data_IF_012120244666
#
_entry.id   IF_012120244666
#
_cell.length_a   1.000
_cell.length_b   1.000
_cell.length_c   1.000
_cell.angle_alpha   90.00
_cell.angle_beta   90.00
_cell.angle_gamma   90.00
#
_symmetry.space_group_name_H-M   'P 1'
#
loop_
_entity.id
_entity.type
_entity.pdbx_description
1 polymer ?
#
# COMPACT_ATOMS: atom_id res chain seq x y z
N UNK A 1 16.74 -9.20 -38.00
CA UNK A 1 16.49 -10.42 -37.29
C UNK A 1 15.68 -9.91 -36.32
N UNK A 2 14.23 -10.79 -36.04
CA UNK A 2 13.55 -10.76 -34.70
C UNK A 2 14.46 -11.13 -34.19
N UNK A 3 14.41 -10.45 -32.29
CA UNK A 3 14.62 -10.80 -31.41
C UNK A 3 13.75 -12.00 -30.50
N UNK A 4 14.22 -12.91 -29.84
CA UNK A 4 13.23 -13.86 -29.33
C UNK A 4 12.09 -13.49 -28.40
N UNK A 5 12.34 -12.15 -27.83
CA UNK A 5 11.29 -11.01 -27.47
C UNK A 5 10.21 -10.62 -28.41
N UNK A 6 10.80 -10.68 -29.46
CA UNK A 6 9.97 -9.85 -30.44
C UNK A 6 9.03 -10.66 -30.82
N UNK A 7 9.34 -12.14 -31.38
CA UNK A 7 8.79 -13.17 -31.56
C UNK A 7 7.25 -13.49 -30.86
N UNK A 8 7.83 -13.56 -29.29
CA UNK A 8 6.89 -13.86 -28.25
C UNK A 8 5.34 -13.01 -28.65
N UNK A 9 6.49 -11.51 -28.51
CA UNK A 9 4.90 -10.47 -28.74
C UNK A 9 3.90 -10.17 -29.90
N UNK A 10 4.54 -10.76 -30.96
CA UNK A 10 3.63 -11.13 -32.33
C UNK A 10 2.94 -12.62 -31.76
N UNK A 11 3.14 -13.06 -31.56
CA UNK A 11 2.31 -14.74 -31.52
C UNK A 11 1.46 -13.88 -30.38
N UNK A 12 1.64 -13.38 -29.41
CA UNK A 12 0.42 -13.16 -28.55
C UNK A 12 -0.41 -12.27 -28.63
N UNK A 13 -0.23 -10.61 -29.69
CA UNK A 13 -0.68 -10.02 -30.27
C UNK A 13 -1.83 -10.70 -31.31
N UNK A 14 -1.18 -11.75 -32.09
CA UNK A 14 -1.87 -12.77 -33.43
C UNK A 14 -3.33 -13.77 -32.56
N UNK A 15 -3.01 -14.28 -31.60
CA UNK A 15 -3.84 -14.94 -30.65
C UNK A 15 -4.95 -13.77 -30.16
N UNK A 16 -4.68 -12.95 -29.16
CA UNK A 16 -5.30 -11.59 -28.89
C UNK A 16 -6.33 -11.19 -30.01
N UNK A 17 -5.69 -10.56 -31.23
CA UNK A 17 -6.71 -10.46 -32.46
C UNK A 17 -7.44 -11.33 -32.79
N UNK A 18 -6.84 -12.49 -32.71
CA UNK A 18 -8.07 -14.20 -33.32
C UNK A 18 -9.27 -14.07 -32.09
N UNK A 19 -9.00 -13.54 -30.79
CA UNK A 19 -9.67 -13.44 -29.73
C UNK A 19 -10.54 -12.37 -29.98
N UNK A 20 -10.30 -11.56 -30.39
CA UNK A 20 -11.26 -10.28 -30.73
C UNK A 20 -11.93 -9.96 -31.37
N UNK A 21 -11.56 -11.01 -32.71
CA UNK A 21 -12.48 -11.48 -33.81
C UNK A 21 -13.42 -12.08 -33.46
N UNK A 22 -13.40 -13.51 -33.08
CA UNK A 22 -13.92 -14.48 -32.35
C UNK A 22 -15.53 -14.04 -31.46
N UNK A 23 -15.10 -12.57 -30.60
CA UNK A 23 -15.72 -11.71 -29.99
C UNK A 23 -16.63 -10.63 -30.36
N UNK A 24 -16.36 -10.56 -32.22
CA UNK A 24 -16.66 -9.19 -32.97
C UNK A 24 -16.19 -8.05 -32.52
N UNK A 25 -15.13 -8.11 -31.68
CA UNK A 25 -14.53 -6.79 -30.88
C UNK A 25 -13.48 -6.37 -31.69
N UNK A 26 -12.89 -6.60 -32.75
CA UNK A 26 -12.39 -6.65 -34.09
C UNK A 26 -12.47 -4.59 -34.51
N UNK A 27 -11.67 -4.08 -34.65
CA UNK A 27 -11.04 -2.76 -34.63
C UNK A 27 -11.95 -2.14 -36.27
N UNK A 28 -12.93 -2.87 -36.44
CA UNK A 28 -13.66 -2.48 -37.82
C UNK A 28 -14.65 -1.74 -37.22
N UNK A 29 -14.57 -0.33 -37.44
CA UNK A 29 -15.66 0.40 -36.67
C UNK A 29 -16.14 1.36 -36.28
N UNK A 30 -15.98 0.09 -34.83
CA UNK A 30 -16.48 -0.03 -33.49
C UNK A 30 -15.48 1.42 -32.56
N UNK A 31 -14.20 1.58 -32.77
CA UNK A 31 -13.73 2.75 -32.30
C UNK A 31 -13.79 3.76 -32.49
N UNK A 32 -15.20 4.28 -33.02
CA UNK A 32 -15.67 5.27 -33.60
C UNK A 32 -17.11 5.96 -32.43
N UNK A 33 -17.74 5.47 -32.40
CA UNK A 33 -19.12 5.44 -32.10
C UNK A 33 -19.10 5.06 -30.34
N UNK A 34 -18.91 5.95 -29.53
CA UNK A 34 -19.07 6.04 -27.65
C UNK A 34 -20.40 6.28 -27.65
N UNK A 35 -21.02 5.14 -26.70
CA UNK A 35 -22.29 5.24 -26.12
C UNK A 35 -22.09 6.48 -25.14
N UNK A 36 -22.92 7.01 -24.34
CA UNK A 36 -22.79 7.10 -23.11
C UNK A 36 -23.84 6.07 -22.29
N UNK A 37 -22.55 5.53 -21.47
CA UNK A 37 -23.34 4.87 -20.39
C UNK A 37 -23.66 5.46 -19.33
N UNK A 38 -25.08 5.88 -19.12
CA UNK A 38 -25.86 6.72 -17.88
C UNK A 38 -25.76 5.50 -16.68
N UNK A 39 -24.18 5.35 -16.09
CA UNK A 39 -24.11 4.58 -14.76
C UNK A 39 -24.58 5.56 -13.44
N UNK A 40 -25.87 4.68 -12.88
CA UNK A 40 -25.93 5.46 -11.47
C UNK A 40 -24.73 5.04 -10.89
N UNK A 41 -24.54 5.89 -10.04
CA UNK A 41 -23.18 5.55 -9.16
C UNK A 41 -23.67 5.53 -7.75
N UNK A 42 -24.21 4.18 -7.52
CA UNK A 42 -23.74 3.20 -6.27
C UNK A 42 -23.22 3.50 -5.15
N UNK A 43 -22.40 4.71 -5.12
CA UNK A 43 -21.64 4.70 -4.14
C UNK A 43 -22.44 5.99 -3.36
N UNK A 44 -23.18 7.07 -3.41
CA UNK A 44 -23.53 8.11 -3.30
C UNK A 44 -25.19 8.31 -3.02
N UNK A 45 -25.47 7.54 -2.90
CA UNK A 45 -26.96 7.67 -2.05
C UNK A 45 -26.84 6.50 -0.98
N UNK A 46 -27.43 7.01 0.40
CA UNK A 46 -28.22 6.45 1.33
C UNK A 46 -29.20 5.84 0.97
N UNK A 47 -29.88 4.71 -0.35
CA UNK A 47 -30.94 4.34 -0.39
C UNK A 47 -30.64 3.03 0.34
N UNK A 48 -32.17 2.40 1.06
CA UNK A 48 -32.48 1.15 1.25
C UNK A 48 -31.74 0.49 0.30
N UNK A 49 -30.51 0.44 0.23
CA UNK A 49 -29.59 -0.95 -0.62
C UNK A 49 -30.09 -2.15 0.26
N UNK A 50 -30.31 -3.40 -0.74
CA UNK A 50 -30.32 -4.52 -0.45
C UNK A 50 -29.64 -5.15 1.05
N UNK A 51 -30.06 -5.43 2.08
CA UNK A 51 -29.52 -5.61 3.52
C UNK A 51 -28.56 -6.55 3.00
N UNK A 52 -27.20 -5.92 3.31
CA UNK A 52 -25.79 -6.96 3.30
C UNK A 52 -26.25 -8.28 4.06
N UNK A 53 -25.91 -9.40 3.02
CA UNK A 53 -25.84 -10.99 3.84
C UNK A 53 -25.03 -10.47 5.16
N UNK A 54 -26.00 -10.97 6.43
CA UNK A 54 -25.76 -10.77 7.89
C UNK A 54 -24.26 -11.35 8.19
N UNK A 55 -24.06 -11.69 7.67
CA UNK A 55 -22.61 -12.77 7.36
C UNK A 55 -21.55 -11.90 7.10
N UNK A 56 -21.43 -11.27 5.51
CA UNK A 56 -21.10 -9.87 5.04
C UNK A 56 -20.60 -8.54 6.02
N UNK A 57 -21.82 -8.32 6.92
CA UNK A 57 -21.80 -6.76 7.83
C UNK A 57 -21.26 -7.34 9.31
N UNK A 58 -20.81 -8.79 9.40
CA UNK A 58 -20.45 -9.20 10.94
C UNK A 58 -18.67 -9.14 10.64
N UNK A 59 -18.52 -10.06 9.15
CA UNK A 59 -17.41 -9.60 8.76
C UNK A 59 -16.47 -8.17 8.69
N UNK A 60 -17.21 -7.54 8.11
CA UNK A 60 -16.99 -5.99 8.22
C UNK A 60 -16.52 -5.56 9.46
N UNK A 61 -17.45 -5.78 10.06
CA UNK A 61 -17.25 -5.33 11.91
C UNK A 61 -16.26 -5.93 11.93
N UNK A 62 -16.03 -6.92 12.40
CA UNK A 62 -15.14 -7.61 12.74
C UNK A 62 -14.02 -7.55 12.08
N UNK A 63 -13.61 -6.90 10.93
CA UNK A 63 -12.46 -6.60 9.98
C UNK A 63 -11.90 -4.95 10.69
N UNK A 64 -12.89 -4.65 10.99
CA UNK A 64 -12.95 -3.03 11.71
C UNK A 64 -11.83 -2.71 13.03
N UNK A 65 -12.73 -3.82 13.83
CA UNK A 65 -12.11 -4.18 15.16
C UNK A 65 -10.83 -4.63 15.21
N UNK A 66 -10.47 -5.65 14.51
CA UNK A 66 -9.23 -6.23 14.05
C UNK A 66 -8.00 -5.07 13.87
N UNK A 67 -8.26 -4.03 13.02
CA UNK A 67 -7.43 -3.38 12.45
C UNK A 67 -7.27 -2.48 13.60
N UNK A 68 -8.94 -1.91 14.69
CA UNK A 68 -8.35 -1.03 15.73
C UNK A 68 -7.68 -1.77 16.50
N UNK A 69 -7.95 -3.03 17.01
CA UNK A 69 -7.08 -3.71 18.24
C UNK A 69 -5.66 -3.38 17.88
N UNK A 70 -4.90 -3.91 16.68
CA UNK A 70 -3.55 -3.88 15.99
C UNK A 70 -3.35 -2.47 16.24
N UNK A 71 -4.00 -1.79 15.94
CA UNK A 71 -3.57 -0.01 16.20
C UNK A 71 -3.39 0.39 17.31
N UNK A 72 -3.76 -0.25 18.38
CA UNK A 72 -4.10 0.23 19.96
C UNK A 72 -2.97 -0.59 20.08
N UNK A 73 -2.42 -1.65 19.87
CA UNK A 73 -1.15 -2.72 20.01
C UNK A 73 -0.15 -1.54 19.34
N UNK A 74 0.01 -1.52 18.52
CA UNK A 74 0.60 -0.58 18.09
C UNK A 74 0.95 0.57 18.69
N UNK A 75 0.17 0.96 19.08
CA UNK A 75 0.09 3.06 20.14
C UNK A 75 0.78 2.03 21.95
N UNK A 76 0.20 1.06 22.36
CA UNK A 76 1.00 0.63 23.10
C UNK A 76 2.53 0.20 22.96
N UNK A 77 2.74 -0.32 22.26
CA UNK A 77 3.92 -0.49 21.88
C UNK A 77 4.94 0.43 21.58
N UNK A 78 4.94 1.63 20.75
CA UNK A 78 4.93 2.92 20.76
C UNK A 78 5.58 3.67 22.15
N UNK A 79 4.25 3.97 22.83
CA UNK A 79 4.54 4.61 24.16
C UNK A 79 5.45 3.39 25.22
N UNK A 80 5.47 2.00 24.82
CA UNK A 80 6.60 1.61 25.91
C UNK A 80 7.87 1.68 25.09
N UNK A 81 8.20 2.05 24.04
CA UNK A 81 9.95 1.63 23.71
C UNK A 81 10.39 3.83 23.56
N UNK A 82 8.80 3.90 23.36
CA UNK A 82 9.19 5.88 22.87
C UNK A 82 8.64 6.63 24.19
N UNK A 83 8.05 6.30 25.30
CA UNK A 83 7.64 6.96 26.54
C UNK A 83 6.07 7.54 25.61
N UNK A 84 5.78 8.80 26.66
CA UNK A 84 4.70 9.92 26.17
C UNK A 84 5.65 11.10 26.05
N UNK A 85 6.68 11.20 25.52
CA UNK A 85 7.50 12.05 24.88
C UNK A 85 6.70 12.82 24.11
N UNK A 86 6.35 13.08 23.54
CA UNK A 86 5.61 14.17 22.80
C UNK A 86 6.70 14.64 21.96
N UNK A 87 6.59 13.37 20.96
CA UNK A 87 7.60 13.64 19.89
C UNK A 87 6.97 14.71 18.88
N UNK A 88 7.46 15.86 19.32
CA UNK A 88 8.00 17.11 18.28
C UNK A 88 8.30 16.49 17.33
N UNK A 89 7.17 16.34 17.18
CA UNK A 89 7.87 16.62 15.02
C UNK A 89 8.45 17.44 14.32
N UNK A 90 9.79 17.03 14.45
CA UNK A 90 10.57 18.21 14.18
C UNK A 90 10.36 18.51 12.95
N UNK A 91 9.80 20.20 12.71
CA UNK A 91 9.11 21.16 11.85
C UNK A 91 10.43 20.11 11.02
N UNK A 92 9.40 19.99 9.82
CA UNK A 92 10.19 19.95 8.54
C UNK A 92 10.57 21.47 7.93
N UNK A 93 11.66 21.82 8.73
CA UNK A 93 12.55 22.67 8.27
C UNK A 93 13.64 22.21 7.57
N UNK A 94 13.04 21.92 6.21
CA UNK A 94 13.82 21.84 5.13
C UNK A 94 15.22 21.91 5.05
N UNK A 95 15.56 20.74 5.74
CA UNK A 95 17.17 20.67 6.01
C UNK A 95 18.07 21.39 4.57
N UNK A 96 18.35 22.27 4.69
CA UNK A 96 18.95 23.21 3.45
C UNK A 96 19.80 22.13 2.82
N UNK A 97 19.50 21.75 1.75
CA UNK A 97 19.99 20.89 1.04
C UNK A 97 21.67 21.35 0.94
N UNK A 98 22.76 20.67 1.88
CA UNK A 98 24.11 20.45 1.73
C UNK A 98 24.05 20.40 -0.11
N UNK A 99 24.70 21.01 -0.98
CA UNK A 99 24.91 21.01 -2.42
C UNK A 99 25.66 19.92 -2.61
N UNK A 100 25.37 18.94 -2.00
CA UNK A 100 26.31 17.63 -2.56
C UNK A 100 25.43 16.39 -2.79
N UNK A 101 24.32 16.48 -2.58
CA UNK A 101 22.66 15.75 -3.27
C UNK A 101 22.79 14.79 -2.82
N UNK A 102 23.14 14.48 -1.10
CA UNK A 102 23.30 13.28 -0.31
C UNK A 102 22.25 13.67 0.72
N UNK A 103 20.91 12.87 0.62
CA UNK A 103 19.98 12.77 1.60
C UNK A 103 20.89 12.61 2.81
N UNK A 104 20.48 13.82 3.94
CA UNK A 104 20.90 13.15 5.25
C UNK A 104 19.29 12.08 5.77
N UNK A 105 20.23 10.79 6.48
CA UNK A 105 18.87 10.28 6.72
C UNK A 105 19.25 9.96 8.48
N UNK A 106 18.45 10.46 9.35
CA UNK A 106 18.38 10.41 10.63
C UNK A 106 18.00 9.04 11.27
N UNK A 107 18.42 8.23 11.71
CA UNK A 107 18.05 7.17 12.58
C UNK A 107 18.00 7.63 13.90
N UNK A 108 16.92 7.02 14.69
CA UNK A 108 16.86 7.16 16.32
C UNK A 108 18.04 6.83 17.14
N UNK A 109 18.61 7.27 17.85
CA UNK A 109 20.31 7.34 18.77
C UNK A 109 19.93 5.81 19.08
N UNK A 110 20.91 5.03 19.10
CA UNK A 110 20.79 3.76 19.61
C UNK A 110 20.70 3.82 21.01
N UNK A 111 19.74 3.63 21.64
CA UNK A 111 19.63 3.48 23.70
C UNK A 111 21.23 2.73 23.83
N UNK A 112 22.07 3.53 24.55
CA UNK A 112 23.48 3.54 25.10
C UNK A 112 22.79 2.08 25.56
N UNK A 113 23.59 0.58 25.78
CA UNK A 113 23.74 -0.39 26.34
C UNK A 113 24.10 -0.11 27.55
N UNK A 114 23.72 0.59 28.60
CA UNK A 114 24.42 0.43 29.81
C UNK A 114 23.70 1.44 30.73
N UNK A 115 22.40 1.13 30.98
CA UNK A 115 21.57 1.68 32.37
C UNK A 115 20.24 0.06 32.72
N UNK A 116 21.02 -0.83 33.39
CA UNK A 116 20.73 -1.95 33.97
C UNK A 116 21.96 -2.49 34.50
N UNK A 117 22.93 -2.65 35.33
CA UNK A 117 24.06 -3.00 35.55
C UNK A 117 23.78 -4.44 35.40
N UNK A 118 24.81 -5.13 34.88
CA UNK A 118 25.27 -6.58 35.09
C UNK A 118 26.54 -6.41 34.68
N UNK A 119 27.66 -6.63 35.40
CA UNK A 119 29.34 -6.83 34.71
C UNK A 119 28.98 -8.36 34.46
N UNK A 120 29.42 -8.56 33.46
CA UNK A 120 29.89 -9.97 33.33
C UNK A 120 31.97 -9.71 32.70
N UNK A 121 32.28 -9.63 33.67
CA UNK A 121 33.92 -10.35 33.93
C UNK A 121 34.36 -10.87 32.25
N UNK A 122 35.56 -9.61 32.36
CA UNK A 122 36.01 -10.45 30.90
C UNK A 122 36.97 -11.77 30.94
N UNK A 123 36.84 -12.56 30.98
CA UNK A 123 37.48 -13.67 30.95
C UNK A 123 38.13 -14.10 29.42
N UNK A 124 39.56 -13.90 28.97
CA UNK A 124 40.05 -14.54 27.93
C UNK A 124 40.97 -15.04 28.28
N UNK A 125 41.39 -16.48 28.07
CA UNK A 125 42.81 -17.15 27.18
C UNK A 125 42.71 -17.04 25.83
#
# INVERSE_FOLDING_TARGET
METPIEREIRRSCEREESLRRSRGLSSGRAGRELVELRVRPVLNLPGPGPALPRALERARAGAVRAVREREQELQRQRRSVYGTAEFKEPTPSLTASRGDGKLAVIWPPRRKASENGLQQEERKP
#
